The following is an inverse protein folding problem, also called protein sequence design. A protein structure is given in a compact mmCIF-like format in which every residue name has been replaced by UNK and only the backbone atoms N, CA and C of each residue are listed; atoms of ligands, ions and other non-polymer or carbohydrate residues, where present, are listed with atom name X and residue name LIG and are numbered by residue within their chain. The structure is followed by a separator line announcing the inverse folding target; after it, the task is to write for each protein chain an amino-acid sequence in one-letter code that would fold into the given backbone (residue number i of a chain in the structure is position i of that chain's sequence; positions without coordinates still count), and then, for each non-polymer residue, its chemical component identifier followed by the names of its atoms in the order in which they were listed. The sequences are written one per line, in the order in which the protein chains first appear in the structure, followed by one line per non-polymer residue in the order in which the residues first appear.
data_IF_771261432203
#
_entry.id   IF_771261432203
#
_cell.length_a   1.000
_cell.length_b   1.000
_cell.length_c   1.000
_cell.angle_alpha   90.00
_cell.angle_beta   90.00
_cell.angle_gamma   90.00
#
_symmetry.space_group_name_H-M   'P 1'
#
loop_
_entity.id
_entity.type
_entity.pdbx_description
1 polymer ?
#
# COMPACT_ATOMS: atom_id res chain seq x y z
N UNK A 1 -0.76 -11.18 2.59
CA UNK A 1 -0.99 -10.66 4.13
C UNK A 1 0.59 -10.48 4.41
N UNK A 2 0.58 -9.93 5.86
CA UNK A 2 1.68 -10.09 6.51
C UNK A 2 1.02 -11.22 7.97
N UNK A 3 2.16 -11.93 8.07
CA UNK A 3 2.14 -13.31 8.47
C UNK A 3 2.41 -13.08 10.71
N UNK A 4 1.55 -13.16 11.21
CA UNK A 4 1.62 -13.23 12.61
C UNK A 4 2.60 -13.47 13.20
N UNK A 5 2.75 -14.64 13.40
CA UNK A 5 4.11 -15.74 13.33
C UNK A 5 5.78 -14.95 12.93
N UNK A 6 5.61 -14.20 12.05
CA UNK A 6 6.53 -13.26 11.90
C UNK A 6 6.84 -12.00 12.16
N UNK A 7 6.35 -11.77 13.05
CA UNK A 7 6.29 -10.36 13.95
C UNK A 7 7.15 -10.61 15.27
N UNK A 8 8.06 -9.89 15.80
CA UNK A 8 8.12 -9.70 16.56
C UNK A 8 7.25 -9.65 18.01
N UNK A 9 7.85 -10.57 19.42
CA UNK A 9 6.52 -10.29 20.70
C UNK A 9 6.18 -9.01 20.45
N UNK A 10 4.84 -8.93 20.79
CA UNK A 10 4.29 -7.35 20.99
C UNK A 10 4.57 -7.25 22.25
N UNK A 11 4.52 -6.25 22.65
CA UNK A 11 4.91 -5.13 23.86
C UNK A 11 3.53 -5.98 25.28
N UNK A 12 4.35 -6.15 26.40
CA UNK A 12 3.42 -6.62 27.27
C UNK A 12 3.07 -5.95 28.47
N UNK A 13 4.05 -4.02 28.28
CA UNK A 13 3.67 -2.86 28.75
C UNK A 13 2.46 -2.12 28.17
N UNK A 14 1.64 -2.06 27.29
CA UNK A 14 0.76 -1.20 26.70
C UNK A 14 -0.83 -1.19 27.04
N UNK A 15 -1.50 -0.17 26.42
CA UNK A 15 -2.59 0.11 26.22
C UNK A 15 -3.25 -1.20 26.32
N UNK A 16 -3.00 -2.29 25.42
CA UNK A 16 -3.61 -3.69 25.32
C UNK A 16 -4.03 -4.63 26.44
N UNK A 17 -2.51 -4.51 27.46
CA UNK A 17 -2.07 -5.18 28.71
C UNK A 17 -3.50 -4.57 29.58
N UNK A 18 -3.25 -3.26 29.54
CA UNK A 18 -4.73 -2.20 31.12
C UNK A 18 -5.87 -2.79 30.36
N UNK A 19 -6.49 -2.68 29.46
CA UNK A 19 -7.25 -3.73 29.08
C UNK A 19 -7.64 -4.54 29.35
N UNK A 20 -7.13 -5.73 29.11
CA UNK A 20 -7.61 -7.68 29.51
C UNK A 20 -6.60 -7.52 30.76
N UNK A 21 -6.14 -6.60 31.72
CA UNK A 21 -5.79 -6.86 32.58
C UNK A 21 -4.59 -8.59 33.09
N UNK A 22 -4.10 -8.13 31.47
CA UNK A 22 -3.30 -9.80 31.71
C UNK A 22 -1.90 -9.19 29.99
N UNK A 23 -0.98 -9.83 30.57
CA UNK A 23 0.26 -9.14 29.46
C UNK A 23 0.68 -10.28 28.46
N UNK A 24 0.62 -11.04 28.42
CA UNK A 24 0.50 -12.62 27.26
C UNK A 24 -0.97 -11.78 26.63
N UNK A 25 -2.26 -11.78 26.73
CA UNK A 25 -2.95 -11.24 25.80
C UNK A 25 -2.93 -9.84 25.49
N UNK A 26 -2.25 -8.72 26.38
CA UNK A 26 -1.97 -7.62 25.00
C UNK A 26 -0.84 -8.10 24.88
N UNK A 27 0.32 -8.34 24.46
CA UNK A 27 1.27 -9.25 23.95
C UNK A 27 0.63 -9.43 22.80
N UNK A 28 -0.07 -10.32 22.75
CA UNK A 28 -1.15 -11.14 21.10
C UNK A 28 -1.44 -9.82 20.42
N UNK A 29 -2.32 -9.24 21.52
CA UNK A 29 -3.13 -8.33 20.36
C UNK A 29 -1.82 -7.31 19.80
N UNK A 30 -1.10 -6.71 20.80
CA UNK A 30 -0.28 -5.69 20.09
C UNK A 30 0.57 -6.34 19.05
N UNK A 31 0.93 -7.96 18.76
CA UNK A 31 1.65 -8.45 18.09
C UNK A 31 0.52 -8.29 16.52
N UNK A 32 -0.90 -8.56 16.62
CA UNK A 32 -2.15 -8.75 15.49
C UNK A 32 -1.66 -7.38 14.99
N UNK A 33 -1.65 -6.48 15.92
CA UNK A 33 -1.72 -4.56 15.33
C UNK A 33 -0.48 -4.57 14.66
N UNK A 34 0.83 -4.67 15.10
CA UNK A 34 2.10 -4.84 14.03
C UNK A 34 1.60 -5.50 13.00
N UNK A 35 1.23 -6.45 13.20
CA UNK A 35 0.60 -7.32 11.53
C UNK A 35 -0.05 -6.88 10.51
N UNK A 36 -1.56 -5.37 10.98
CA UNK A 36 -1.78 -5.24 10.22
C UNK A 36 -0.94 -3.74 9.86
N UNK A 37 -0.53 -3.07 10.47
CA UNK A 37 0.12 -2.19 9.84
C UNK A 37 1.63 -2.85 8.79
N UNK A 38 2.11 -4.01 9.22
CA UNK A 38 2.80 -4.56 8.24
C UNK A 38 2.07 -5.03 6.66
N UNK A 39 0.87 -5.45 6.59
CA UNK A 39 0.31 -6.00 6.03
C UNK A 39 0.04 -4.86 4.68
N UNK A 40 0.18 -3.32 4.72
CA UNK A 40 0.44 -2.54 3.40
C UNK A 40 1.82 -2.51 2.69
N UNK A 41 2.63 -2.88 3.20
CA UNK A 41 3.85 -3.04 3.26
C UNK A 41 3.91 -4.58 2.38
N UNK A 42 3.69 -5.49 3.08
CA UNK A 42 3.33 -6.71 1.86
C UNK A 42 2.53 -7.18 0.62
N UNK A 43 2.02 -5.71 0.68
CA UNK A 43 0.92 -5.56 -0.22
C UNK A 43 1.63 -4.90 -1.28
N UNK A 44 2.18 -4.13 -0.90
CA UNK A 44 3.30 -3.21 -1.91
C UNK A 44 4.52 -4.46 -2.38
N UNK A 45 4.87 -5.04 -1.71
CA UNK A 45 5.73 -5.90 -2.52
C UNK A 45 5.26 -7.17 -3.72
N UNK A 46 4.25 -7.64 -2.76
CA UNK A 46 3.28 -8.45 -3.67
C UNK A 46 2.97 -7.90 -5.45
N UNK A 47 2.43 -6.78 -5.21
CA UNK A 47 2.18 -5.89 -6.61
C UNK A 47 3.61 -5.91 -7.58
N UNK A 48 4.84 -5.23 -6.94
CA UNK A 48 6.27 -5.56 -7.16
C UNK A 48 6.51 -7.01 -7.72
N UNK A 49 6.45 -7.94 -7.11
CA UNK A 49 6.89 -9.18 -7.22
C UNK A 49 6.37 -9.82 -8.75
N UNK A 50 4.67 -9.20 -8.56
CA UNK A 50 3.97 -9.59 -10.14
C UNK A 50 3.99 -8.95 -10.83
N UNK A 51 4.74 -8.39 -10.92
CA UNK A 51 5.28 -7.39 -12.19
C UNK A 51 6.10 -7.69 -12.78
N UNK A 52 6.07 -7.48 -14.30
CA UNK A 52 7.69 -8.14 -15.02
C UNK A 52 7.93 -6.76 -15.63
N UNK A 53 7.59 -5.71 -15.51
CA UNK A 53 8.22 -4.43 -15.81
C UNK A 53 8.21 -3.34 -14.60
N UNK A 54 8.87 -4.03 -13.38
CA UNK A 54 9.46 -2.86 -12.55
C UNK A 54 10.98 -2.44 -12.60
N UNK A 55 10.86 -1.09 -12.28
CA UNK A 55 11.47 -0.15 -13.48
C UNK A 55 12.75 -0.83 -12.36
N UNK A 56 14.16 -0.60 -12.51
CA UNK A 56 15.74 -0.45 -12.03
C UNK A 56 16.34 0.95 -12.61
N UNK A 57 17.42 1.55 -11.64
CA UNK A 57 18.01 2.59 -12.11
C UNK A 57 18.33 2.69 -13.76
N UNK A 58 18.71 1.55 -14.67
CA UNK A 58 19.41 1.63 -15.44
C UNK A 58 17.63 2.28 -16.48
N UNK A 59 16.64 1.66 -16.40
CA UNK A 59 15.56 1.77 -16.63
C UNK A 59 14.80 2.88 -16.92
N UNK A 60 15.54 3.80 -15.23
CA UNK A 60 15.01 4.94 -15.11
C UNK A 60 15.94 5.94 -16.23
N UNK A 61 17.06 5.71 -16.25
CA UNK A 61 18.05 6.36 -16.85
C UNK A 61 17.47 6.10 -18.31
N UNK A 62 16.98 5.23 -18.75
CA UNK A 62 16.91 4.97 -20.41
C UNK A 62 15.37 5.67 -21.00
N UNK A 63 14.21 5.57 -19.91
CA UNK A 63 13.14 6.97 -19.86
C UNK A 63 13.67 7.89 -20.03
N UNK A 64 14.40 8.55 -19.58
CA UNK A 64 14.83 10.12 -19.53
C UNK A 64 15.73 9.99 -20.76
N UNK A 65 16.26 9.49 -21.74
CA UNK A 65 16.74 9.13 -22.50
C UNK A 65 15.84 9.06 -23.94
N UNK A 66 14.74 8.27 -23.81
CA UNK A 66 13.53 8.06 -24.60
C UNK A 66 14.05 6.61 -25.44
N UNK A 67 14.74 5.61 -24.55
CA UNK A 67 15.14 3.88 -24.86
C UNK A 67 14.25 3.17 -23.96
N UNK A 68 13.05 3.97 -23.23
CA UNK A 68 12.59 2.65 -22.78
C UNK A 68 11.52 2.24 -23.42
N UNK A 69 11.18 0.82 -23.97
CA UNK A 69 10.76 0.35 -25.01
C UNK A 69 8.73 0.39 -24.18
N UNK A 70 8.32 -0.21 -24.78
CA UNK A 70 6.53 0.63 -24.93
C UNK A 70 6.45 -0.83 -24.17
N UNK A 71 5.16 -0.45 -22.86
CA UNK A 71 4.75 -1.07 -22.20
C UNK A 71 4.42 -0.03 -20.66
N UNK A 72 3.87 -0.74 -19.77
CA UNK A 72 3.55 -0.36 -18.29
C UNK A 72 4.58 -0.47 -17.04
N UNK A 73 5.46 0.55 -17.06
CA UNK A 73 6.73 0.45 -15.88
C UNK A 73 5.98 0.82 -14.42
N UNK A 74 6.28 -0.23 -13.75
CA UNK A 74 5.96 0.23 -12.22
C UNK A 74 7.51 1.05 -11.65
N UNK A 75 7.81 2.22 -11.16
CA UNK A 75 8.49 2.30 -10.57
C UNK A 75 8.03 2.62 -8.91
N UNK A 76 8.89 1.29 -8.18
CA UNK A 76 9.18 1.33 -7.08
C UNK A 76 9.20 2.58 -5.75
N UNK A 77 8.88 2.48 -4.57
CA UNK A 77 9.15 3.77 -3.45
C UNK A 77 10.51 3.57 -3.31
N UNK A 78 10.98 2.83 -3.57
CA UNK A 78 12.59 3.01 -3.02
C UNK A 78 13.79 3.26 -4.17
N UNK A 79 13.11 3.73 -5.23
CA UNK A 79 13.55 4.28 -6.95
C UNK A 79 12.68 5.60 -6.76
N UNK A 80 11.94 6.04 -6.51
CA UNK A 80 11.11 7.33 -6.32
C UNK A 80 12.39 7.68 -5.25
N UNK A 81 12.45 7.51 -3.76
CA UNK A 81 12.62 8.09 -2.76
C UNK A 81 14.56 8.27 -3.01
N UNK A 82 15.25 7.26 -3.88
CA UNK A 82 16.98 7.31 -3.97
C UNK A 82 16.92 8.66 -5.32
N UNK A 83 16.03 8.47 -6.48
CA UNK A 83 16.27 9.13 -6.87
C UNK A 83 15.80 10.50 -7.86
N UNK A 84 13.88 10.10 -7.95
CA UNK A 84 12.88 10.90 -7.71
C UNK A 84 12.95 12.23 -7.15
N UNK A 85 12.58 11.95 -5.84
CA UNK A 85 11.89 12.31 -5.02
C UNK A 85 12.99 13.94 -4.75
N UNK A 86 14.42 13.63 -4.85
CA UNK A 86 15.79 14.43 -4.34
C UNK A 86 15.59 15.22 -5.62
N UNK A 87 15.75 14.79 -7.11
CA UNK A 87 15.83 15.82 -8.40
C UNK A 87 14.30 16.96 -8.18
N UNK A 88 13.08 16.19 -8.02
CA UNK A 88 12.05 17.29 -8.07
C UNK A 88 12.06 18.03 -6.65
N UNK A 89 12.83 17.94 -5.50
CA UNK A 89 12.81 18.73 -4.37
C UNK A 89 11.66 18.58 -3.73
N UNK A 90 11.15 17.15 -3.63
CA UNK A 90 9.63 16.92 -2.90
C UNK A 90 9.92 16.38 -0.98
N UNK A 91 8.92 16.48 -0.30
CA UNK A 91 9.25 15.97 1.09
C UNK A 91 8.49 14.79 0.85
N UNK A 92 7.66 14.39 0.10
CA UNK A 92 6.50 13.47 0.04
C UNK A 92 6.88 12.25 -0.73
N UNK A 93 6.32 10.87 -0.71
CA UNK A 93 7.13 9.57 -1.06
C UNK A 93 5.63 9.12 -1.08
N UNK A 94 5.20 9.11 -2.60
CA UNK A 94 4.11 7.73 -3.12
C UNK A 94 4.60 6.61 -3.04
N UNK A 95 3.98 5.61 -3.17
CA UNK A 95 4.28 4.22 -3.44
C UNK A 95 4.80 4.08 -4.47
N UNK A 96 4.16 4.15 -5.68
CA UNK A 96 4.42 3.88 -6.93
C UNK A 96 4.07 5.09 -7.72
N UNK A 97 5.29 5.35 -8.75
CA UNK A 97 4.63 5.28 -9.95
C UNK A 97 4.64 4.79 -11.26
N UNK A 98 3.77 4.76 -12.12
CA UNK A 98 3.20 3.79 -13.27
C UNK A 98 3.37 5.22 -14.63
N UNK A 99 4.49 4.02 -15.42
CA UNK A 99 4.51 5.39 -16.55
C UNK A 99 4.22 4.17 -17.53
N UNK A 100 3.23 4.48 -18.09
CA UNK A 100 2.33 3.81 -19.67
C UNK A 100 2.78 4.79 -20.71
N UNK A 101 3.71 3.95 -21.39
CA UNK A 101 4.38 4.58 -22.51
C UNK A 101 3.58 4.89 -23.71
N UNK A 102 2.83 3.40 -24.35
CA UNK A 102 1.81 3.93 -25.41
C UNK A 102 0.50 5.23 -24.98
N UNK A 103 0.22 5.40 -24.29
CA UNK A 103 -1.06 6.12 -23.65
C UNK A 103 -0.43 7.84 -23.59
N UNK A 104 0.97 7.44 -23.38
CA UNK A 104 2.26 8.97 -22.88
C UNK A 104 1.31 9.44 -20.97
N UNK A 105 1.14 8.49 -20.29
CA UNK A 105 0.71 8.43 -18.88
C UNK A 105 1.19 8.29 -18.04
N UNK A 106 1.53 8.96 -16.88
CA UNK A 106 2.38 8.70 -16.00
C UNK A 106 1.22 9.17 -14.62
N UNK A 107 1.00 7.97 -13.80
CA UNK A 107 -0.26 8.08 -12.91
C UNK A 107 0.80 7.55 -11.25
N UNK A 108 0.80 8.65 -10.34
CA UNK A 108 1.47 8.63 -8.99
C UNK A 108 0.19 8.13 -8.32
N UNK A 109 0.71 7.11 -7.49
CA UNK A 109 0.10 5.88 -6.94
C UNK A 109 0.54 5.97 -5.79
N UNK A 110 -0.56 6.41 -4.81
CA UNK A 110 -0.90 5.75 -3.14
C UNK A 110 -1.65 4.97 -2.72
N UNK A 111 -0.99 3.80 -2.32
CA UNK A 111 -1.65 2.67 -2.05
C UNK A 111 -2.25 2.17 -0.82
N UNK A 112 -3.50 2.44 -0.91
CA UNK A 112 -4.35 1.83 0.96
C UNK A 112 -5.04 0.47 0.36
N UNK A 113 -5.04 0.09 1.60
CA UNK A 113 -5.37 -1.37 1.63
C UNK A 113 -6.85 -1.84 2.13
N UNK A 114 -7.44 -0.77 2.36
CA UNK A 114 -9.40 -0.31 2.78
C UNK A 114 -8.70 1.03 2.62
N UNK A 115 -10.47 1.59 2.73
CA UNK A 115 -11.16 2.87 2.60
C UNK A 115 -11.50 3.53 3.74
N UNK A 116 -11.34 3.28 4.89
CA UNK A 116 -11.78 3.59 6.17
C UNK A 116 -10.52 4.26 6.98
N UNK A 117 -11.10 5.65 6.37
CA UNK A 117 -9.59 6.79 7.21
C UNK A 117 -10.35 7.94 7.46
N UNK A 118 -9.45 8.33 8.99
CA UNK A 118 -9.20 9.64 9.56
C UNK A 118 -9.24 10.76 8.50
N UNK A 119 -10.28 11.49 8.64
CA UNK A 119 -10.63 12.39 7.78
C UNK A 119 -9.72 14.15 7.83
N UNK A 120 -8.88 14.22 8.69
CA UNK A 120 -7.53 15.18 8.56
C UNK A 120 -6.12 14.46 8.01
N UNK A 121 -5.86 13.16 7.66
CA UNK A 121 -5.24 12.64 7.46
C UNK A 121 -5.03 12.53 5.83
N UNK A 122 -6.28 11.81 5.12
CA UNK A 122 -6.99 12.06 3.85
C UNK A 122 -6.63 13.05 3.67
N UNK A 123 -7.38 13.90 3.72
CA UNK A 123 -6.54 15.32 3.02
C UNK A 123 -5.36 15.65 2.13
N UNK A 124 -4.38 16.02 4.05
CA UNK A 124 -2.84 15.85 3.81
C UNK A 124 -2.22 15.17 2.86
N UNK A 125 -2.46 13.62 2.91
CA UNK A 125 -2.38 12.78 1.75
C UNK A 125 -2.53 12.96 0.99
N UNK A 126 -3.95 13.53 0.30
CA UNK A 126 -4.37 14.06 -1.03
C UNK A 126 -3.65 15.17 -1.52
N UNK A 127 -3.51 16.07 -0.61
CA UNK A 127 -2.62 17.69 -0.98
C UNK A 127 -1.28 17.01 -1.00
N UNK A 128 -0.71 16.09 -0.69
CA UNK A 128 0.65 15.28 -1.20
C UNK A 128 1.23 15.02 -2.21
N UNK A 129 0.18 14.07 -2.59
CA UNK A 129 -0.02 13.43 -3.83
C UNK A 129 -0.08 14.11 -4.82
N UNK A 130 -0.51 15.23 -4.78
CA UNK A 130 -0.99 15.98 -5.92
C UNK A 130 -0.04 17.44 -6.09
N UNK A 131 1.03 17.47 -5.14
CA UNK A 131 1.96 18.18 -5.12
C UNK A 131 3.09 17.44 -5.60
N UNK A 132 3.40 16.10 -5.25
CA UNK A 132 4.59 14.76 -6.03
C UNK A 132 4.08 14.86 -7.70
N UNK A 133 2.78 15.18 -7.71
CA UNK A 133 2.25 14.65 -9.17
C UNK A 133 2.79 15.78 -10.28
N UNK A 134 2.33 17.04 -9.64
CA UNK A 134 3.09 18.58 -10.28
C UNK A 134 4.57 19.06 -10.71
N UNK A 135 5.62 18.44 -9.44
CA UNK A 135 6.29 18.45 -9.35
C UNK A 135 7.48 17.38 -10.21
N UNK A 136 6.85 16.09 -10.13
CA UNK A 136 6.74 15.12 -11.36
C UNK A 136 6.69 15.40 -12.68
N UNK A 137 6.07 15.92 -13.12
CA UNK A 137 5.76 16.35 -14.20
C UNK A 137 6.29 17.59 -15.10
N UNK A 138 6.46 18.73 -13.98
CA UNK A 138 7.60 19.50 -14.45
C UNK A 138 8.88 18.84 -14.52
N UNK A 139 9.28 18.12 -13.78
CA UNK A 139 10.82 17.55 -13.78
C UNK A 139 10.81 16.65 -15.27
N UNK A 140 9.74 15.95 -15.84
CA UNK A 140 9.29 15.54 -16.83
C UNK A 140 9.85 16.45 -18.02
N UNK A 141 8.70 17.28 -18.16
CA UNK A 141 8.74 18.58 -19.31
C UNK A 141 10.34 19.22 -19.28
N UNK A 142 10.81 18.98 -18.10
CA UNK A 142 12.45 19.61 -17.94
C UNK A 142 13.78 18.46 -19.25
N UNK A 143 12.87 17.70 -19.48
CA UNK A 143 13.81 16.70 -19.79
C UNK A 143 13.17 16.24 -20.97
N UNK A 144 11.91 17.01 -21.44
CA UNK A 144 11.54 16.62 -23.03
C UNK A 144 10.75 15.62 -23.09
N UNK A 145 9.97 15.24 -21.76
CA UNK A 145 9.12 13.80 -21.90
C UNK A 145 7.66 14.55 -21.49
N UNK A 146 6.54 14.35 -22.49
CA UNK A 146 5.48 14.84 -22.10
C UNK A 146 4.33 14.30 -21.56
N UNK A 147 4.70 13.45 -20.28
CA UNK A 147 3.70 12.57 -19.71
C UNK A 147 2.29 13.64 -19.50
N UNK A 148 1.10 13.30 -19.41
CA UNK A 148 0.07 13.34 -18.97
C UNK A 148 0.09 12.89 -17.32
N UNK A 149 0.45 13.57 -16.46
CA UNK A 149 0.90 13.19 -15.60
C UNK A 149 -0.66 13.09 -13.96
N UNK A 150 -1.16 12.35 -13.15
CA UNK A 150 -2.19 12.17 -12.62
C UNK A 150 -2.25 11.53 -11.62
N UNK A 151 -2.47 11.82 -10.16
CA UNK A 151 -2.78 11.29 -9.05
C UNK A 151 -3.81 9.74 -9.06
N UNK A 152 -3.83 8.72 -8.04
CA UNK A 152 -4.24 7.67 -7.90
C UNK A 152 -4.55 6.88 -6.57
N UNK A 153 -5.38 7.50 -6.14
CA UNK A 153 -5.20 6.73 -4.52
C UNK A 153 -5.84 5.57 -4.94
N UNK A 154 -4.98 4.13 -4.61
CA UNK A 154 -5.92 2.77 -4.46
C UNK A 154 -6.06 2.20 -3.26
N UNK A 155 -7.28 2.09 -3.20
CA UNK A 155 -7.74 1.31 -2.13
C UNK A 155 -8.10 -0.05 -2.40
N UNK A 156 -6.86 -1.04 -2.51
CA UNK A 156 -7.18 -2.33 -2.79
C UNK A 156 -8.07 -3.12 -2.99
N UNK A 157 -8.68 -3.40 -1.83
CA UNK A 157 -9.90 -4.32 -1.47
C UNK A 157 -11.28 -3.64 -1.89
N UNK A 158 -11.18 -2.27 -1.90
CA UNK A 158 -12.32 -1.81 -2.36
C UNK A 158 -13.00 -2.03 -4.01
N UNK A 159 -14.12 -2.36 -3.75
CA UNK A 159 -14.69 -2.39 -5.14
C UNK A 159 -15.49 -1.56 -5.90
N UNK A 160 -15.57 -0.41 -5.28
CA UNK A 160 -16.47 0.47 -5.66
C UNK A 160 -15.83 2.00 -5.50
N UNK A 161 -15.59 2.65 -6.68
CA UNK A 161 -14.72 4.22 -6.84
C UNK A 161 -15.76 5.06 -5.71
N UNK A 162 -16.94 4.99 -6.01
CA UNK A 162 -17.97 5.94 -4.91
C UNK A 162 -17.74 5.22 -3.30
N UNK A 163 -17.44 4.28 -2.97
CA UNK A 163 -17.01 4.26 -1.51
C UNK A 163 -15.92 4.66 -1.11
N UNK A 164 -14.84 4.45 -2.07
CA UNK A 164 -13.41 5.48 -1.98
C UNK A 164 -13.72 6.49 -1.40
N UNK A 165 -14.22 7.36 -2.70
CA UNK A 165 -14.71 8.91 -2.57
C UNK A 165 -15.22 8.86 -1.57
N UNK A 166 -16.71 8.30 -1.10
CA UNK A 166 -17.28 9.13 0.22
C UNK A 166 -16.36 8.28 1.21
N UNK A 167 -15.58 7.09 1.47
CA UNK A 167 -14.13 7.26 2.46
C UNK A 167 -13.23 8.21 2.99
N UNK A 168 -12.61 8.78 1.21
CA UNK A 168 -11.92 10.32 1.73
C UNK A 168 -12.95 11.40 1.82
N UNK A 169 -14.12 11.18 1.73
CA UNK A 169 -15.17 12.12 2.22
C UNK A 169 -15.40 13.34 1.44
N UNK A 170 -15.07 13.19 -0.16
CA UNK A 170 -14.95 13.78 -1.09
C UNK A 170 -13.57 14.63 -1.20
N UNK A 171 -12.45 14.49 -0.91
CA UNK A 171 -11.43 15.23 -0.78
C UNK A 171 -10.55 14.54 -2.30
N UNK A 172 -11.17 13.50 -3.01
CA UNK A 172 -10.70 12.78 -4.12
C UNK A 172 -11.98 13.21 -4.77
N UNK A 173 -11.68 13.26 -6.11
CA UNK A 173 -12.80 12.69 -7.40
C UNK A 173 -12.99 11.19 -7.57
N UNK A 174 -13.61 10.86 -8.36
CA UNK A 174 -14.00 9.50 -8.79
C UNK A 174 -13.02 9.47 -9.59
N UNK A 175 -12.34 10.00 -10.57
CA UNK A 175 -11.53 9.86 -11.81
C UNK A 175 -9.79 9.71 -10.67
N UNK A 176 -9.61 9.98 -9.88
CA UNK A 176 -8.42 9.63 -8.87
C UNK A 176 -8.77 8.29 -8.04
N UNK A 177 -9.91 7.88 -8.34
CA UNK A 177 -10.03 7.02 -7.18
C UNK A 177 -10.31 5.75 -7.95
N UNK A 178 -9.12 4.75 -7.92
CA UNK A 178 -8.84 3.45 -8.13
C UNK A 178 -9.21 2.12 -7.23
N UNK A 179 -9.25 1.05 -7.78
CA UNK A 179 -9.62 -0.06 -7.34
C UNK A 179 -8.35 -0.91 -7.23
N UNK A 180 -8.19 -2.11 -6.66
CA UNK A 180 -7.19 -3.11 -6.60
C UNK A 180 -7.27 -3.14 -8.18
N UNK A 181 -8.62 -3.79 -8.84
CA UNK A 181 -8.62 -4.10 -10.34
C UNK A 181 -8.10 -3.17 -11.08
N UNK A 182 -8.36 -1.86 -11.11
CA UNK A 182 -7.69 -1.18 -12.06
C UNK A 182 -6.83 -0.87 -11.62
N UNK A 183 -5.59 -1.21 -10.40
CA UNK A 183 -4.19 -0.97 -10.57
C UNK A 183 -3.55 -2.30 -11.48
N UNK A 184 -4.10 -3.13 -10.65
CA UNK A 184 -3.71 -4.54 -11.50
C UNK A 184 -4.01 -4.43 -13.16
N UNK A 185 -5.20 -3.92 -13.43
CA UNK A 185 -5.67 -3.87 -15.10
C UNK A 185 -4.75 -3.32 -16.04
N UNK A 186 -4.15 -2.13 -15.21
CA UNK A 186 -2.74 -1.27 -15.67
C UNK A 186 -1.62 -1.58 -15.98
N UNK A 187 -1.13 -2.75 -14.64
CA UNK A 187 -0.06 -3.66 -14.41
C UNK A 187 0.02 -4.07 -15.42
N UNK A 188 -1.08 -4.99 -15.76
CA UNK A 188 -1.21 -6.31 -16.61
C UNK A 188 -1.30 -7.57 -15.71
N UNK A 189 -1.48 -7.38 -14.47
CA UNK A 189 -1.54 -8.26 -13.00
C UNK A 189 -2.49 -9.07 -12.86
N UNK A 190 -2.55 -10.37 -12.30
CA UNK A 190 -3.89 -10.76 -11.75
C UNK A 190 -4.18 -10.21 -10.26
N UNK A 191 -5.15 -9.58 -10.41
CA UNK A 191 -5.62 -9.26 -9.05
C UNK A 191 -6.05 -10.31 -8.12
N UNK A 192 -7.03 -11.27 -8.75
CA UNK A 192 -7.59 -12.95 -8.21
C UNK A 192 -6.30 -13.59 -7.86
N UNK A 193 -4.98 -13.81 -8.50
CA UNK A 193 -4.10 -14.26 -7.78
C UNK A 193 -3.54 -13.89 -6.44
N UNK A 194 -3.28 -12.40 -6.28
CA UNK A 194 -2.83 -11.53 -5.23
C UNK A 194 -4.02 -11.72 -4.29
N UNK A 195 -5.06 -11.70 -4.69
CA UNK A 195 -6.20 -11.83 -3.50
C UNK A 195 -6.07 -13.10 -2.75
N UNK A 196 -5.80 -14.61 -3.56
CA UNK A 196 -5.89 -15.52 -3.35
C UNK A 196 -4.52 -15.63 -2.51
N UNK A 197 -3.39 -15.59 -2.80
CA UNK A 197 -2.33 -15.69 -1.89
C UNK A 197 -2.83 -14.91 -0.47
N UNK A 198 -3.24 -13.85 -0.63
CA UNK A 198 -3.29 -13.26 0.60
C UNK A 198 -4.20 -13.82 1.55
N UNK A 199 -5.40 -14.72 0.91
CA UNK A 199 -6.60 -15.47 1.79
C UNK A 199 -5.85 -16.75 2.20
N UNK A 200 -4.89 -17.38 1.36
CA UNK A 200 -3.65 -18.28 2.56
C UNK A 200 -3.17 -17.75 3.71
N UNK A 201 -2.81 -16.75 3.57
CA UNK A 201 -2.10 -16.38 4.98
C UNK A 201 -2.72 -15.42 5.74
N UNK A 202 -4.15 -15.33 5.25
CA UNK A 202 -5.10 -15.15 6.26
C UNK A 202 -5.36 -16.03 7.24
N UNK A 203 -5.74 -17.35 6.48
CA UNK A 203 -5.56 -18.50 7.12
C UNK A 203 -5.09 -19.04 7.96
N UNK A 204 -3.11 -19.01 7.64
CA UNK A 204 -2.34 -18.96 8.58
C UNK A 204 -2.22 -18.64 9.85
N UNK A 205 -2.94 -16.74 9.77
CA UNK A 205 -2.88 -16.06 10.96
C UNK A 205 -3.79 -16.59 11.41
N UNK A 206 -5.18 -16.56 10.91
CA UNK A 206 -5.98 -17.27 12.11
C UNK A 206 -5.88 -18.02 12.64
N UNK A 207 -5.27 -19.11 11.95
CA UNK A 207 -4.57 -20.75 12.97
C UNK A 207 -3.72 -20.35 13.81
N UNK A 208 -2.93 -19.39 13.39
CA UNK A 208 -1.87 -18.97 14.72
C UNK A 208 -1.99 -18.17 15.53
N UNK A 209 -3.50 -17.24 15.62
CA UNK A 209 -3.58 -16.44 16.83
C UNK A 209 -4.53 -17.16 17.61
N UNK A 210 -5.71 -17.98 17.00
CA UNK A 210 -6.61 -18.87 17.69
C UNK A 210 -5.58 -20.19 18.42
N UNK A 211 -4.32 -20.59 17.68
CA UNK A 211 -3.36 -21.31 18.99
C UNK A 211 -2.65 -20.54 19.98
N UNK A 212 -2.46 -19.23 19.38
CA UNK A 212 -1.40 -18.60 20.71
C UNK A 212 -2.74 -18.13 22.03
N UNK A 213 -3.77 -17.85 21.22
CA UNK A 213 -5.01 -17.36 22.29
C UNK A 213 -5.33 -18.59 23.48
N UNK A 214 -5.26 -19.74 23.08
CA UNK A 214 -5.70 -20.64 23.34
C UNK A 214 -4.82 -21.38 24.48
N UNK A 215 -3.19 -20.78 24.63
CA UNK A 215 -2.38 -20.89 25.05
C UNK A 215 -2.14 -19.82 26.69
N UNK A 216 -3.00 -19.02 26.70
CA UNK A 216 -3.15 -18.04 27.56
C UNK A 216 -4.09 -18.57 28.58
N UNK A 217 -3.92 -18.88 30.08
CA UNK A 217 -4.48 -19.61 31.16
C UNK A 217 -5.73 -18.46 31.48
N UNK A 218 -5.90 -16.88 31.36
CA UNK A 218 -7.06 -16.04 31.47
C UNK A 218 -7.79 -16.74 31.12
N UNK A 219 -7.87 -17.14 29.38
CA UNK A 219 -9.07 -17.52 28.52
C UNK A 219 -9.28 -18.70 28.99
N UNK A 220 -8.17 -19.98 29.52
CA UNK A 220 -8.69 -21.19 29.58
C UNK A 220 -9.90 -21.21 30.81
N UNK A 221 -9.52 -20.22 31.75
CA UNK A 221 -10.40 -20.09 32.68
C UNK A 221 -11.47 -19.53 32.72
N UNK A 222 -12.05 -18.47 31.63
CA UNK A 222 -13.03 -17.76 31.53
C UNK A 222 -13.60 -18.78 30.89
N UNK A 223 -13.22 -19.34 29.78
CA UNK A 223 -14.29 -20.52 28.63
C UNK A 223 -14.54 -21.47 29.42
N UNK A 224 -14.39 -21.92 30.54
CA UNK A 224 -14.39 -22.83 31.31
C UNK A 224 -16.03 -22.31 32.01
N UNK A 225 -15.67 -21.13 32.38
CA UNK A 225 -16.70 -20.45 33.32
C UNK A 225 -18.02 -20.32 32.64
N UNK A 226 -17.99 -20.20 31.34
CA UNK A 226 -19.08 -20.01 30.66
C UNK A 226 -19.85 -21.36 29.90
#
# INVERSE_FOLDING_TARGET
MALISSMKKGRSDGGYTRVFGDEELGSLISQVHATSISAGTELEKLICSSHTQVMTQQDLANLLNKKLPNGSWLIPKKLIQKHIKKNIGSNSEPDFIIIVLVDEKAYVVELKDGDSFDTKKAKGEVASCRTFAQLFGNYLLKNELFFEVSIRICCFNQTSHDEIVKGFKGAIKKSEAWTGQDLCRVLGISYSNIIQQRAVHQQQNLTYFVGELMKINLLKIHLAAI
#
